data_IF_746000339951
#
_entry.id   IF_746000339951
#
_cell.length_a   1.000
_cell.length_b   1.000
_cell.length_c   1.000
_cell.angle_alpha   90.00
_cell.angle_beta   90.00
_cell.angle_gamma   90.00
#
_symmetry.space_group_name_H-M   'P 1'
#
loop_
_entity.id
_entity.type
_entity.pdbx_description
1 polymer ?
#
# COMPACT_ATOMS: atom_id res chain seq x y z
N UNK A 1 11.13 9.86 -14.88
CA UNK A 1 9.70 9.43 -14.69
C UNK A 1 9.42 9.72 -13.65
N UNK A 2 8.04 10.16 -12.64
CA UNK A 2 7.76 10.29 -11.15
C UNK A 2 7.16 8.96 -10.97
N UNK A 3 7.47 8.33 -9.65
CA UNK A 3 7.52 7.22 -9.24
C UNK A 3 5.86 7.70 -8.20
N UNK A 4 5.41 7.01 -8.15
CA UNK A 4 3.71 7.10 -7.96
C UNK A 4 3.18 6.14 -7.58
N UNK A 5 2.21 6.27 -6.31
CA UNK A 5 1.26 4.73 -5.51
C UNK A 5 0.00 6.04 -4.96
N UNK A 6 -1.09 4.91 -5.11
CA UNK A 6 -2.48 5.30 -5.65
C UNK A 6 -2.69 4.56 -4.44
N UNK A 7 -3.31 4.51 -3.00
CA UNK A 7 -3.72 3.72 -1.83
C UNK A 7 -5.65 3.90 -2.24
N UNK A 8 -6.54 2.91 -2.03
CA UNK A 8 -7.65 3.08 -2.26
C UNK A 8 -8.62 2.28 -0.41
N UNK A 9 -9.40 2.98 -0.42
CA UNK A 9 -10.34 2.31 0.87
C UNK A 9 -11.72 1.49 -0.30
N UNK A 10 -12.10 0.77 0.43
CA UNK A 10 -13.44 -0.09 0.14
C UNK A 10 -14.24 0.24 1.21
N UNK A 11 -14.60 1.75 0.87
CA UNK A 11 -16.09 2.22 1.69
C UNK A 11 -17.39 1.49 1.06
N UNK A 12 -17.80 0.10 1.42
CA UNK A 12 -19.27 0.04 1.80
C UNK A 12 -20.31 1.26 2.67
N UNK A 13 -20.60 2.12 1.42
CA UNK A 13 -21.48 2.85 1.85
C UNK A 13 -22.66 1.74 2.14
N UNK A 14 -22.95 1.40 3.62
CA UNK A 14 -23.72 0.88 3.85
C UNK A 14 -24.94 1.66 4.11
N UNK A 15 -26.02 1.81 2.73
CA UNK A 15 -26.96 2.69 3.01
C UNK A 15 -27.74 1.76 3.42
N UNK A 16 -28.40 2.49 4.77
CA UNK A 16 -29.21 1.69 6.24
C UNK A 16 -30.38 1.15 5.00
N UNK A 17 -30.44 -0.23 4.28
CA UNK A 17 -31.92 -0.82 3.90
C UNK A 17 -31.33 -2.31 4.36
N UNK A 18 -32.65 -2.64 5.09
CA UNK A 18 -32.73 -4.83 5.19
C UNK A 18 -32.51 -5.24 3.99
N UNK A 19 -31.27 -5.65 3.69
CA UNK A 19 -31.22 -6.88 2.88
C UNK A 19 -29.90 -7.45 2.35
N UNK A 20 -29.55 -8.52 3.12
CA UNK A 20 -28.24 -8.72 3.36
C UNK A 20 -27.86 -9.31 1.57
N UNK A 21 -26.85 -8.59 1.66
CA UNK A 21 -25.79 -8.53 -0.21
C UNK A 21 -24.62 -8.63 0.58
N UNK A 22 -24.28 -10.08 0.19
CA UNK A 22 -23.15 -10.90 0.20
C UNK A 22 -22.51 -10.00 -1.01
N UNK A 23 -21.58 -8.76 -0.95
CA UNK A 23 -20.65 -8.08 -2.21
C UNK A 23 -19.37 -8.76 -1.95
N UNK A 24 -19.13 -9.07 -3.16
CA UNK A 24 -17.24 -9.50 -3.44
C UNK A 24 -17.47 -8.07 -4.48
N UNK A 25 -16.83 -7.28 -4.19
CA UNK A 25 -16.37 -5.90 -4.94
C UNK A 25 -14.61 -5.55 -3.94
N UNK A 26 -13.89 -5.62 -5.24
CA UNK A 26 -12.08 -5.17 -5.24
C UNK A 26 -12.36 -4.46 -6.24
N UNK A 27 -12.61 -3.42 -6.40
CA UNK A 27 -12.62 -2.15 -7.21
C UNK A 27 -12.27 -0.41 -7.33
N UNK A 28 -11.45 -0.24 -6.38
CA UNK A 28 -10.52 0.65 -6.09
C UNK A 28 -11.58 2.30 -5.76
N UNK A 29 -12.76 2.23 -5.12
CA UNK A 29 -13.56 2.59 -5.50
C UNK A 29 -13.63 4.62 -4.71
N UNK A 30 -12.56 4.48 -4.08
CA UNK A 30 -12.32 5.88 -3.74
C UNK A 30 -10.42 6.44 -3.35
N UNK A 31 -9.79 6.75 -3.55
CA UNK A 31 -8.47 7.57 -3.84
C UNK A 31 -8.54 7.73 -2.18
N UNK A 32 -7.99 7.27 -1.41
CA UNK A 32 -7.23 7.73 0.14
C UNK A 32 -6.31 8.81 -0.24
N UNK A 33 -5.11 8.74 -0.97
CA UNK A 33 -3.78 8.95 -0.96
C UNK A 33 -3.10 8.85 -1.89
N UNK A 34 -2.16 9.93 -2.67
CA UNK A 34 -1.46 9.66 -3.93
C UNK A 34 -0.05 10.20 -3.19
N UNK A 35 0.99 9.44 -3.31
CA UNK A 35 2.05 9.04 -2.90
C UNK A 35 3.25 9.17 -3.87
N UNK A 36 4.17 10.09 -3.84
CA UNK A 36 5.20 10.51 -4.59
C UNK A 36 6.29 10.04 -4.17
N UNK A 37 7.05 8.98 -4.07
CA UNK A 37 8.34 8.25 -3.34
C UNK A 37 9.54 8.13 -4.51
N UNK A 38 11.05 8.78 -4.02
CA UNK A 38 12.32 8.07 -4.72
C UNK A 38 12.91 7.06 -4.59
N UNK A 39 12.95 6.85 -2.89
CA UNK A 39 13.79 6.27 -1.76
C UNK A 39 13.25 4.85 -2.44
N UNK A 40 13.83 4.19 -2.50
CA UNK A 40 13.61 2.63 -1.92
C UNK A 40 14.01 2.06 -0.28
N UNK A 41 13.91 0.80 0.42
CA UNK A 41 13.99 0.64 1.54
C UNK A 41 13.82 1.50 2.44
N UNK A 42 12.46 2.13 2.11
CA UNK A 42 12.28 3.34 3.77
C UNK A 42 10.86 2.29 3.62
N UNK A 43 10.24 2.60 4.78
CA UNK A 43 9.37 2.10 5.76
C UNK A 43 8.48 3.60 5.58
N UNK A 44 7.18 3.35 4.91
CA UNK A 44 6.14 4.21 4.73
C UNK A 44 5.26 3.83 5.66
N UNK A 45 5.27 4.64 7.24
CA UNK A 45 3.92 4.39 8.52
C UNK A 45 2.63 4.69 7.49
N UNK A 46 1.63 4.41 7.52
CA UNK A 46 0.33 4.66 6.75
C UNK A 46 -0.70 4.89 7.97
N UNK A 47 -0.20 4.86 9.51
CA UNK A 47 -0.84 5.85 10.72
C UNK A 47 -1.07 7.07 11.25
N UNK A 48 -2.05 7.55 10.17
CA UNK A 48 -2.11 8.76 10.11
C UNK A 48 -3.55 9.23 9.84
N UNK A 49 -4.44 9.31 10.70
CA UNK A 49 -5.92 9.84 10.94
C UNK A 49 -6.56 8.45 10.37
N UNK A 50 -7.75 8.62 9.16
CA UNK A 50 -8.25 7.56 8.39
C UNK A 50 -7.83 6.86 7.34
N UNK A 51 -6.12 6.67 7.05
CA UNK A 51 -5.89 6.00 6.61
C UNK A 51 -5.03 4.78 7.24
N UNK A 52 -5.01 4.92 8.56
CA UNK A 52 -4.54 3.29 9.11
C UNK A 52 -5.62 2.64 9.59
N UNK A 53 -5.37 1.31 8.93
CA UNK A 53 -6.11 0.29 8.87
C UNK A 53 -7.50 0.36 8.11
N UNK A 54 -6.80 1.18 6.98
CA UNK A 54 -7.90 1.47 5.91
C UNK A 54 -8.12 1.02 4.23
N UNK A 55 -6.47 0.42 4.84
CA UNK A 55 -6.27 0.05 2.99
C UNK A 55 -6.71 -1.11 2.68
N UNK A 56 -7.02 -0.85 1.56
CA UNK A 56 -7.68 -2.47 0.64
C UNK A 56 -7.16 -2.87 -0.41
N UNK A 57 -6.85 -1.64 -1.18
CA UNK A 57 -5.92 -2.31 -2.66
C UNK A 57 -5.30 -0.58 -2.99
N UNK A 58 -4.48 -0.94 -3.98
CA UNK A 58 -2.96 0.19 -4.13
C UNK A 58 -3.07 -0.10 -5.97
N UNK A 59 -2.19 0.87 -6.79
CA UNK A 59 -2.20 0.85 -7.78
C UNK A 59 -0.77 1.77 -7.83
N UNK A 60 0.17 1.17 -8.19
CA UNK A 60 1.43 1.92 -8.62
C UNK A 60 1.99 2.07 -10.13
N UNK A 61 3.03 2.88 -10.29
CA UNK A 61 3.26 3.19 -12.01
C UNK A 61 5.00 4.26 -11.48
N UNK A 62 5.71 3.09 -12.67
CA UNK A 62 6.87 4.10 -12.55
C UNK A 62 8.12 3.57 -11.93
N UNK A 63 7.53 2.36 -10.78
CA UNK A 63 8.57 1.41 -10.44
C UNK A 63 9.73 0.70 -10.75
N UNK A 64 10.95 0.72 -10.58
CA UNK A 64 11.82 -0.07 -10.73
C UNK A 64 11.32 -1.11 -11.27
N UNK A 65 11.61 -2.50 -11.92
CA UNK A 65 11.36 -3.45 -11.94
C UNK A 65 12.20 -4.77 -11.40
N UNK A 66 13.44 -3.89 -11.54
CA UNK A 66 14.33 -4.94 -10.80
C UNK A 66 15.36 -4.71 -10.04
N UNK A 67 15.09 -5.60 -8.86
CA UNK A 67 15.91 -5.52 -7.54
C UNK A 67 17.09 -6.02 -7.59
N UNK A 68 18.10 -5.33 -6.66
CA UNK A 68 19.58 -5.89 -6.51
C UNK A 68 20.04 -6.39 -4.91
N UNK A 69 18.94 -7.01 -4.58
CA UNK A 69 19.42 -7.82 -3.06
C UNK A 69 19.49 -9.28 -3.35
N UNK A 70 20.02 -9.96 -2.60
CA UNK A 70 20.62 -11.28 -2.73
C UNK A 70 19.36 -11.83 -1.99
N UNK A 71 18.91 -12.48 -3.09
CA UNK A 71 17.89 -13.61 -3.15
C UNK A 71 16.73 -13.57 -3.95
N UNK A 72 16.66 -12.21 -4.60
CA UNK A 72 15.51 -11.49 -5.38
C UNK A 72 16.10 -10.55 -6.58
N UNK A 73 15.49 -11.17 -7.85
CA UNK A 73 15.70 -10.31 -8.93
C UNK A 73 14.45 -9.26 -9.63
N UNK A 74 13.45 -9.16 -8.43
CA UNK A 74 12.53 -8.39 -8.87
C UNK A 74 12.07 -7.55 -7.59
N UNK A 75 11.55 -6.15 -7.91
CA UNK A 75 11.58 -5.07 -7.15
C UNK A 75 10.11 -5.18 -6.70
N UNK A 76 10.04 -5.22 -5.21
CA UNK A 76 8.65 -6.03 -4.43
C UNK A 76 7.78 -4.78 -3.97
N UNK A 77 6.37 -4.43 -3.93
CA UNK A 77 5.52 -2.81 -3.33
C UNK A 77 5.22 -4.18 -2.01
N UNK A 78 5.92 -4.21 -0.70
CA UNK A 78 5.31 -4.99 0.08
C UNK A 78 4.48 -4.04 1.31
N UNK A 79 3.19 -4.18 1.76
CA UNK A 79 2.18 -3.94 2.96
C UNK A 79 2.68 -5.35 4.05
N UNK A 80 2.55 -4.25 4.90
CA UNK A 80 2.24 -4.86 6.44
C UNK A 80 1.78 -4.31 7.60
N UNK A 81 0.81 -5.43 7.88
CA UNK A 81 -0.05 -5.09 9.40
C UNK A 81 0.77 -4.57 10.82
N UNK A 82 1.85 -4.18 10.73
CA UNK A 82 2.59 -3.37 11.80
C UNK A 82 2.58 -2.33 11.46
N UNK A 83 2.83 -1.69 11.93
CA UNK A 83 4.01 -0.03 12.10
C UNK A 83 5.74 -0.29 11.85
N UNK A 84 6.25 0.66 10.98
CA UNK A 84 7.95 0.48 11.05
C UNK A 84 8.28 -0.85 10.02
N UNK A 85 7.47 -1.73 9.44
CA UNK A 85 7.16 -2.32 7.83
C UNK A 85 7.47 -3.84 9.44
N UNK A 86 6.73 -4.13 10.28
CA UNK A 86 6.66 -5.31 10.99
C UNK A 86 5.64 -5.58 10.59
N UNK A 87 5.41 -7.30 11.73
CA UNK A 87 4.49 -8.41 11.61
C UNK A 87 4.19 -8.90 10.49
N UNK A 88 2.69 -9.21 9.90
CA UNK A 88 2.39 -9.58 9.01
C UNK A 88 2.05 -9.17 7.44
N UNK A 89 2.93 -9.47 6.19
CA UNK A 89 3.34 -8.57 5.46
C UNK A 89 2.89 -9.56 4.03
N UNK A 90 2.70 -8.77 2.89
CA UNK A 90 2.47 -8.82 1.24
C UNK A 90 2.62 -8.22 0.72
N UNK A 91 4.07 -8.61 0.04
CA UNK A 91 4.25 -8.23 -1.41
C UNK A 91 4.15 -8.52 -2.96
N UNK A 92 3.89 -7.70 -3.66
CA UNK A 92 3.73 -7.83 -4.98
C UNK A 92 4.73 -7.16 -5.59
N UNK A 93 4.98 -8.03 -7.08
CA UNK A 93 6.07 -7.40 -7.93
C UNK A 93 5.54 -6.24 -8.64
N UNK A 94 6.71 -5.66 -8.63
CA UNK A 94 6.36 -4.06 -9.18
C UNK A 94 5.38 -4.04 -10.85
N UNK A 95 5.59 -5.28 -11.60
CA UNK A 95 5.42 -4.99 -12.67
C UNK A 95 4.07 -5.76 -12.65
N UNK A 96 3.30 -6.34 -11.72
CA UNK A 96 1.63 -6.01 -11.34
C UNK A 96 0.84 -4.52 -11.54
N UNK A 97 1.92 -3.52 -11.20
CA UNK A 97 1.19 -1.98 -11.15
C UNK A 97 -0.19 -2.12 -10.70
N UNK A 98 -0.92 -3.34 -9.80
CA UNK A 98 -1.36 -3.51 -8.93
C UNK A 98 -1.73 -4.02 -7.70
N UNK A 99 -2.21 -4.28 -6.63
CA UNK A 99 -2.81 -4.91 -5.64
C UNK A 99 -4.27 -4.35 -5.66
N UNK A 100 -5.15 -5.54 -6.23
CA UNK A 100 -6.28 -5.54 -6.32
C UNK A 100 -7.62 -5.67 -5.28
N UNK A 101 -6.86 -6.49 -4.23
CA UNK A 101 -7.67 -6.87 -2.80
C UNK A 101 -6.99 -7.35 -2.46
N UNK A 102 -6.73 -7.21 -1.09
CA UNK A 102 -5.89 -7.15 0.39
C UNK A 102 -7.01 -8.06 0.96
N UNK A 103 -7.96 -8.26 1.15
CA UNK A 103 -8.88 -9.16 1.09
C UNK A 103 -8.43 -10.96 0.80
N UNK A 104 -8.01 -11.57 -0.31
CA UNK A 104 -7.56 -11.99 -0.73
C UNK A 104 -6.45 -12.52 0.33
N UNK A 105 -5.57 -11.94 0.39
CA UNK A 105 -4.37 -12.26 1.42
C UNK A 105 -4.78 -12.31 2.93
N UNK A 106 -5.48 -11.04 3.11
CA UNK A 106 -5.84 -11.09 5.01
C UNK A 106 -5.19 -9.92 5.28
N UNK A 107 -4.53 -8.98 4.19
CA UNK A 107 -4.28 -7.54 5.22
C UNK A 107 -5.02 -6.39 4.81
N UNK A 108 -6.46 -6.47 4.43
CA UNK A 108 -7.75 -5.41 4.46
C UNK A 108 -8.13 -5.12 5.58
N UNK A 109 -7.85 -3.75 5.26
CA UNK A 109 -8.19 -2.85 6.51
C UNK A 109 -7.50 -3.25 7.77
N UNK A 110 -6.32 -3.37 7.59
CA UNK A 110 -4.97 -3.44 8.61
C UNK A 110 -3.78 -3.02 8.09
N UNK A 111 -3.65 -2.86 6.90
CA UNK A 111 -2.35 -2.26 6.37
C UNK A 111 -1.61 -1.29 7.18
N UNK A 112 -0.95 -0.84 8.40
CA UNK A 112 -0.44 0.05 8.76
C UNK A 112 1.16 0.84 8.44
N UNK A 113 1.48 -0.06 7.05
CA UNK A 113 3.01 0.66 6.71
C UNK A 113 3.09 0.00 4.84
N UNK A 114 3.66 0.36 4.86
CA UNK A 114 4.41 -0.16 3.39
C UNK A 114 5.85 -0.05 3.11
N UNK A 115 6.50 -0.37 2.23
CA UNK A 115 8.08 -0.48 2.13
C UNK A 115 7.85 -1.06 0.30
N UNK A 116 8.71 0.06 -0.22
CA UNK A 116 8.98 -0.51 -1.65
C UNK A 116 10.80 -1.21 -1.86
N UNK A 117 10.46 -2.50 -1.99
CA UNK A 117 11.86 -3.25 -1.41
C UNK A 117 12.43 -3.14 -3.02
N UNK A 118 13.80 -2.68 -3.17
CA UNK A 118 14.64 -2.51 -4.38
C UNK A 118 16.35 -3.11 -4.20
N UNK A 119 16.79 -2.56 -2.79
CA UNK A 119 17.85 -2.59 -2.76
C UNK A 119 18.20 -3.31 -1.72
N UNK A 120 17.62 -3.77 -0.90
CA UNK A 120 18.02 -4.43 0.44
C UNK A 120 16.68 -5.23 0.86
N UNK A 121 16.48 -6.71 1.42
CA UNK A 121 15.79 -6.93 2.26
C UNK A 121 15.43 -6.33 3.68
N UNK A 122 14.41 -5.93 3.66
CA UNK A 122 14.05 -4.99 4.65
C UNK A 122 14.29 -3.37 5.21
N UNK A 123 14.10 -2.95 6.11
CA UNK A 123 14.47 -1.47 6.03
C UNK A 123 15.56 -0.79 6.45
N UNK A 124 16.46 -0.11 5.38
CA UNK A 124 17.78 0.89 5.12
C UNK A 124 17.33 1.94 5.36
N UNK A 125 16.57 2.83 5.16
CA UNK A 125 16.53 3.68 4.54
C UNK A 125 15.98 4.56 5.74
N UNK A 126 15.35 4.00 6.43
CA UNK A 126 15.02 4.48 7.82
C UNK A 126 13.38 4.43 7.84
N UNK A 127 12.58 4.98 8.82
CA UNK A 127 11.30 4.73 8.70
C UNK A 127 10.83 6.75 8.39
N UNK A 128 9.66 6.08 8.15
CA UNK A 128 8.71 8.21 7.96
C UNK A 128 7.25 7.55 7.76
N UNK A 129 7.12 8.37 8.47
CA UNK A 129 5.31 8.92 8.83
C UNK A 129 4.29 9.86 7.64
N UNK A 130 3.64 8.85 6.68
CA UNK A 130 3.06 9.69 5.60
C UNK A 130 2.60 11.22 6.05
N UNK A 131 1.45 11.72 7.63
CA UNK A 131 1.59 12.75 7.99
C UNK A 131 2.64 13.76 7.95
N UNK A 132 3.91 13.28 8.06
CA UNK A 132 4.99 14.21 7.87
C UNK A 132 5.45 14.55 6.47
N UNK A 133 4.96 14.00 5.79
CA UNK A 133 5.01 13.68 3.66
C UNK A 133 4.38 14.58 3.47
N UNK A 134 4.85 15.42 2.22
CA UNK A 134 3.57 16.38 1.75
C UNK A 134 3.26 15.80 0.78
N UNK A 135 1.94 15.19 1.05
CA UNK A 135 0.76 14.67 0.38
C UNK A 135 -0.11 15.52 -0.66
N UNK A 136 -0.33 14.98 -1.75
CA UNK A 136 -1.24 15.58 -2.49
C UNK A 136 -2.57 15.03 -2.00
N UNK A 137 -3.49 15.43 -1.16
CA UNK A 137 -4.70 14.70 -1.04
C UNK A 137 -5.27 15.44 -2.43
N UNK A 138 -6.75 14.67 -3.16
CA UNK A 138 -7.41 15.20 -4.09
C UNK A 138 -8.62 15.35 -3.34
N UNK A 139 -8.77 16.42 -2.93
CA UNK A 139 -10.07 16.91 -2.39
C UNK A 139 -11.41 17.11 -3.33
#
# INVERSE_FOLDING_TARGET
MAKTLQIFLNVVVVALLTTCTYSMDTNFRSLLITLKFNTANLCFNLACGDIDDAVSSATWKGLPLLARFNGGTNSLLMFYQGIDCTGVSQGWPTSAEKAADFGTVGINDVASSFMFLQNYTGVHNGIQSICDYKITVNA
#
